data_IF_397529010843
#
_entry.id   IF_397529010843
#
_cell.length_a   1.000
_cell.length_b   1.000
_cell.length_c   1.000
_cell.angle_alpha   90.00
_cell.angle_beta   90.00
_cell.angle_gamma   90.00
#
_symmetry.space_group_name_H-M   'P 1'
#
loop_
_entity.id
_entity.type
_entity.pdbx_description
1 polymer ?
#
# COMPACT_ATOMS: atom_id res chain seq x y z
N UNK A 1 58.93 5.27 -24.74
CA UNK A 1 57.94 4.55 -25.58
C UNK A 1 57.67 3.51 -25.23
N UNK A 2 56.50 3.51 -24.54
CA UNK A 2 55.01 4.35 -24.50
C UNK A 2 54.45 3.39 -25.31
N UNK A 3 53.33 2.39 -24.67
CA UNK A 3 51.97 2.54 -24.95
C UNK A 3 51.02 2.22 -23.37
N UNK A 4 51.16 2.87 -22.78
CA UNK A 4 49.94 2.74 -21.90
C UNK A 4 48.48 2.21 -22.39
N UNK A 5 47.78 1.42 -23.30
CA UNK A 5 46.53 0.89 -23.38
C UNK A 5 45.78 1.29 -22.17
N UNK A 6 45.45 2.59 -21.92
CA UNK A 6 43.95 2.85 -20.82
C UNK A 6 42.41 2.44 -21.28
N UNK A 7 42.41 1.65 -19.77
CA UNK A 7 41.28 1.05 -20.04
C UNK A 7 40.11 2.20 -19.73
N UNK A 8 40.03 2.32 -20.54
CA UNK A 8 38.47 3.29 -20.47
C UNK A 8 37.35 2.81 -19.83
N UNK A 9 37.45 2.41 -18.42
CA UNK A 9 36.79 2.14 -17.81
C UNK A 9 35.05 3.09 -18.27
N UNK A 10 34.51 2.62 -19.41
CA UNK A 10 32.65 2.92 -19.47
C UNK A 10 32.16 2.63 -18.16
N UNK A 11 32.01 3.72 -16.85
CA UNK A 11 31.61 3.75 -15.55
C UNK A 11 30.34 4.04 -16.36
N UNK A 12 29.36 3.14 -16.77
CA UNK A 12 27.93 2.94 -17.00
C UNK A 12 27.44 3.27 -15.90
N UNK A 13 27.06 4.12 -15.64
CA UNK A 13 26.28 4.64 -13.77
C UNK A 13 25.10 4.35 -13.73
N UNK A 14 25.08 2.79 -13.21
CA UNK A 14 23.64 2.01 -13.72
C UNK A 14 22.75 2.99 -13.15
N UNK A 15 21.56 3.68 -13.35
CA UNK A 15 20.49 4.48 -13.26
C UNK A 15 19.58 3.44 -12.45
N UNK A 16 19.04 3.67 -11.30
CA UNK A 16 18.24 2.96 -10.82
C UNK A 16 17.09 2.30 -11.36
N UNK A 17 16.34 1.29 -11.57
CA UNK A 17 14.74 1.43 -12.35
C UNK A 17 14.09 2.25 -12.00
N UNK A 18 14.09 2.91 -10.69
CA UNK A 18 12.82 3.83 -10.11
C UNK A 18 13.22 5.27 -10.50
N UNK A 19 14.30 5.26 -11.35
CA UNK A 19 14.60 6.98 -11.60
C UNK A 19 14.63 6.51 -13.10
N UNK A 20 14.78 5.84 -14.20
CA UNK A 20 14.45 5.34 -15.22
C UNK A 20 13.49 5.55 -15.94
N UNK A 21 13.01 6.69 -16.28
CA UNK A 21 11.87 7.32 -16.37
C UNK A 21 11.41 8.41 -17.24
N UNK A 22 10.51 8.46 -18.37
CA UNK A 22 10.60 9.58 -19.47
C UNK A 22 9.32 10.01 -18.46
N UNK A 23 8.75 11.52 -19.34
CA UNK A 23 7.65 12.16 -19.16
C UNK A 23 6.41 11.64 -18.83
N UNK A 24 6.60 10.95 -20.01
CA UNK A 24 5.25 10.21 -20.07
C UNK A 24 4.73 8.70 -18.97
N UNK A 25 5.72 8.62 -18.37
CA UNK A 25 5.97 7.46 -17.26
C UNK A 25 6.08 7.92 -16.33
N UNK A 26 6.28 9.45 -15.49
CA UNK A 26 5.97 10.28 -14.65
C UNK A 26 4.17 11.00 -15.21
N UNK A 27 4.45 11.20 -15.54
CA UNK A 27 2.91 11.44 -15.47
C UNK A 27 2.06 10.31 -14.78
N UNK A 28 1.82 8.89 -15.56
CA UNK A 28 0.93 8.15 -15.11
C UNK A 28 1.45 7.64 -13.66
N UNK A 29 2.65 7.85 -13.11
CA UNK A 29 3.37 7.68 -11.96
C UNK A 29 2.38 8.18 -10.97
N UNK A 30 2.22 9.81 -11.03
CA UNK A 30 2.03 10.78 -10.16
C UNK A 30 0.56 10.88 -10.09
N UNK A 31 -0.13 10.58 -11.72
CA UNK A 31 -1.25 10.59 -11.59
C UNK A 31 -2.26 9.31 -10.48
N UNK A 32 -1.33 8.58 -10.82
CA UNK A 32 -1.72 7.00 -10.01
C UNK A 32 -1.31 7.55 -8.45
N UNK A 33 -0.70 7.93 -8.43
CA UNK A 33 0.01 8.15 -6.60
C UNK A 33 -1.69 9.28 -6.19
N UNK A 34 -1.82 10.03 -7.25
CA UNK A 34 -3.01 11.21 -6.64
C UNK A 34 -4.13 9.86 -6.29
N UNK A 35 -4.67 8.86 -7.08
CA UNK A 35 -6.12 8.28 -7.05
C UNK A 35 -5.01 7.28 -5.72
N UNK A 36 -4.63 6.75 -5.47
CA UNK A 36 -3.49 6.33 -4.31
C UNK A 36 -4.26 7.15 -3.13
N UNK A 37 -3.72 8.21 -3.40
CA UNK A 37 -4.00 8.62 -2.19
C UNK A 37 -5.41 9.00 -1.80
N UNK A 38 -6.52 8.76 -2.86
CA UNK A 38 -7.89 8.95 -2.21
C UNK A 38 -8.53 7.54 -1.74
N UNK A 39 -7.69 6.67 -1.30
CA UNK A 39 -7.62 5.59 -0.91
C UNK A 39 -7.92 5.67 0.51
N UNK A 40 -7.21 6.42 1.32
CA UNK A 40 -6.95 6.99 2.89
C UNK A 40 -8.59 7.48 3.38
N UNK A 41 -9.33 8.17 1.79
CA UNK A 41 -10.61 8.67 2.17
C UNK A 41 -11.92 7.32 2.14
N UNK A 42 -11.26 6.46 1.02
CA UNK A 42 -11.63 5.08 1.34
C UNK A 42 -11.66 4.22 2.79
N UNK A 43 -10.23 3.95 3.26
CA UNK A 43 -10.21 3.78 4.59
C UNK A 43 -11.35 4.20 5.53
N UNK A 44 -10.80 5.68 5.57
CA UNK A 44 -11.89 6.37 6.72
C UNK A 44 -13.52 6.44 6.65
N UNK A 45 -13.56 6.06 5.56
CA UNK A 45 -15.23 5.47 5.22
C UNK A 45 -15.43 4.50 5.64
N UNK A 46 -14.77 3.21 5.15
CA UNK A 46 -14.63 1.88 5.17
C UNK A 46 -15.12 1.59 6.92
N UNK A 47 -13.73 2.25 7.49
CA UNK A 47 -13.78 2.04 8.99
C UNK A 47 -14.76 2.80 9.40
N UNK A 48 -15.01 4.29 9.50
CA UNK A 48 -15.93 5.00 9.94
C UNK A 48 -17.62 4.40 10.31
N UNK A 49 -17.89 3.46 9.03
CA UNK A 49 -19.10 2.37 8.92
C UNK A 49 -18.97 1.22 9.99
N UNK A 50 -17.94 0.82 9.77
CA UNK A 50 -17.57 -0.64 11.08
C UNK A 50 -17.72 -0.44 12.27
N UNK A 51 -17.36 0.91 12.21
CA UNK A 51 -17.51 1.47 14.49
C UNK A 51 -18.28 2.31 14.62
N UNK A 52 -18.81 1.80 15.84
CA UNK A 52 -20.01 2.47 16.44
C UNK A 52 -20.00 4.01 16.21
N UNK A 53 -21.42 4.96 16.42
CA UNK A 53 -21.13 6.10 15.77
C UNK A 53 -20.98 7.25 16.55
N UNK A 54 -20.34 6.70 18.27
CA UNK A 54 -19.69 7.78 19.04
C UNK A 54 -18.32 7.74 18.58
N UNK A 55 -17.62 6.64 17.83
CA UNK A 55 -16.07 6.44 17.48
C UNK A 55 -16.01 7.11 15.74
N UNK A 56 -16.69 7.29 15.33
CA UNK A 56 -16.62 7.55 13.93
C UNK A 56 -15.64 9.18 13.66
N UNK A 57 -15.77 9.69 14.86
CA UNK A 57 -14.34 11.21 14.85
C UNK A 57 -13.21 10.83 14.73
N UNK A 58 -13.16 9.65 16.07
CA UNK A 58 -11.78 8.79 16.35
C UNK A 58 -11.45 8.36 15.24
N UNK A 59 -11.92 7.25 14.38
CA UNK A 59 -11.11 6.44 13.41
C UNK A 59 -10.79 7.37 12.17
N UNK A 60 -12.16 8.25 11.81
CA UNK A 60 -11.38 9.14 11.00
C UNK A 60 -10.25 10.26 11.10
N UNK A 61 -9.78 10.68 12.23
CA UNK A 61 -9.19 11.61 12.74
C UNK A 61 -7.85 10.67 12.47
N UNK A 62 -7.52 9.43 13.37
CA UNK A 62 -6.74 8.38 12.80
C UNK A 62 -6.22 8.18 11.31
N UNK A 63 -7.28 8.32 10.44
CA UNK A 63 -6.77 8.37 8.86
C UNK A 63 -6.19 9.53 8.82
N UNK A 64 -6.68 10.87 9.25
CA UNK A 64 -5.80 12.13 8.66
C UNK A 64 -4.26 11.75 9.46
N UNK A 65 -4.13 11.24 11.05
CA UNK A 65 -2.74 11.64 11.30
C UNK A 65 -1.76 10.27 10.87
N UNK A 66 -2.70 8.94 10.41
CA UNK A 66 -1.55 8.46 9.34
C UNK A 66 -1.18 8.97 7.78
N UNK A 67 -1.91 10.12 7.42
CA UNK A 67 -0.99 10.35 6.55
C UNK A 67 -0.40 11.91 6.48
N UNK A 68 -0.59 12.82 7.95
CA UNK A 68 0.38 13.50 8.21
C UNK A 68 1.57 13.41 8.76
N UNK A 69 1.43 11.99 10.00
CA UNK A 69 3.03 11.21 10.81
C UNK A 69 3.53 10.62 9.77
N UNK A 70 2.73 9.57 9.20
CA UNK A 70 2.97 8.44 8.16
C UNK A 70 4.16 9.60 7.31
N UNK A 71 3.41 10.57 6.52
CA UNK A 71 4.18 11.18 5.56
C UNK A 71 5.36 11.79 6.07
N UNK A 72 5.26 12.71 7.27
CA UNK A 72 6.49 12.75 7.98
C UNK A 72 7.54 11.95 8.11
N UNK A 73 7.18 11.00 8.58
CA UNK A 73 8.17 9.96 8.69
C UNK A 73 8.69 9.21 7.80
N UNK A 74 7.83 8.47 6.56
CA UNK A 74 8.47 8.57 5.18
C UNK A 74 9.46 9.27 4.20
N UNK A 75 8.96 10.72 4.58
CA UNK A 75 9.78 11.92 4.33
C UNK A 75 11.12 11.90 5.04
N UNK A 76 11.34 12.07 6.53
CA UNK A 76 12.58 11.90 7.05
C UNK A 76 13.15 10.21 7.19
N UNK A 77 12.77 9.65 6.95
CA UNK A 77 13.15 8.23 7.09
C UNK A 77 13.04 7.08 5.91
N UNK A 78 11.61 6.61 5.99
CA UNK A 78 11.06 5.66 4.98
C UNK A 78 11.41 5.67 3.62
N UNK A 79 11.66 6.54 3.00
CA UNK A 79 11.98 6.33 1.80
C UNK A 79 13.61 6.43 1.60
N UNK A 80 14.23 6.69 2.09
CA UNK A 80 15.70 5.99 2.55
C UNK A 80 16.01 4.65 2.86
N UNK A 81 15.62 4.31 3.67
CA UNK A 81 15.24 2.99 4.48
C UNK A 81 14.83 1.71 3.62
N UNK A 82 13.92 2.04 2.70
CA UNK A 82 13.13 1.41 1.38
C UNK A 82 14.17 1.38 -0.10
N UNK A 83 14.85 2.69 -0.60
CA UNK A 83 15.20 3.22 -1.39
C UNK A 83 16.91 3.53 -1.05
N UNK A 84 17.48 3.71 -0.42
CA UNK A 84 18.42 4.96 -0.13
C UNK A 84 19.78 3.68 -0.76
N UNK A 85 20.99 4.41 -1.21
CA UNK A 85 21.86 4.08 -2.28
C UNK A 85 23.37 4.50 -1.48
N UNK A 86 23.79 5.04 0.08
CA UNK A 86 24.49 5.93 0.13
C UNK A 86 25.49 4.14 0.79
N UNK A 87 26.77 4.70 0.59
CA UNK A 87 27.61 3.56 1.65
C UNK A 87 26.98 3.28 3.13
N UNK A 88 27.04 1.80 3.34
CA UNK A 88 26.17 1.19 4.30
C UNK A 88 24.64 0.40 3.68
N UNK A 89 24.50 0.84 2.72
CA UNK A 89 23.03 -0.10 2.52
C UNK A 89 23.72 -1.39 2.27
N UNK A 90 22.50 -2.23 2.93
CA UNK A 90 22.97 -3.55 3.06
C UNK A 90 21.35 -4.60 2.32
N UNK A 91 21.75 -5.79 2.09
CA UNK A 91 20.37 -7.01 1.65
C UNK A 91 18.79 -6.43 2.41
N UNK A 92 19.14 -5.90 4.00
CA UNK A 92 18.38 -6.16 4.52
C UNK A 92 17.83 -4.56 4.89
N UNK A 93 18.47 -3.36 4.81
CA UNK A 93 17.62 -1.74 4.68
C UNK A 93 18.95 -0.83 3.88
N UNK A 94 17.95 -0.15 3.35
CA UNK A 94 18.72 0.94 2.38
C UNK A 94 19.24 2.12 3.50
N UNK A 95 20.09 3.08 2.90
CA UNK A 95 20.80 3.74 3.74
C UNK A 95 20.90 4.92 2.40
N UNK A 96 20.41 5.93 3.53
CA UNK A 96 20.98 7.41 2.19
C UNK A 96 19.38 7.81 1.62
N UNK A 97 19.70 8.99 1.18
CA UNK A 97 18.30 9.33 0.23
C UNK A 97 17.07 9.88 1.43
N UNK A 98 17.76 10.39 2.62
CA UNK A 98 16.35 10.84 3.86
C UNK A 98 16.44 11.98 3.69
N UNK A 99 14.87 12.78 4.03
CA UNK A 99 14.56 14.09 3.18
C UNK A 99 14.56 14.82 2.35
N UNK A 100 13.87 13.54 1.32
CA UNK A 100 14.15 13.57 0.04
C UNK A 100 13.70 15.00 -0.54
N UNK A 101 14.94 15.88 -0.85
CA UNK A 101 15.10 16.93 -1.39
C UNK A 101 15.87 17.07 -2.53
N UNK A 102 16.37 16.49 -3.53
CA UNK A 102 17.10 16.54 -4.86
C UNK A 102 17.04 18.31 -4.97
N UNK A 103 18.43 18.26 -5.33
CA UNK A 103 19.27 19.65 -5.69
C UNK A 103 18.33 20.16 -6.94
N UNK A 104 18.63 21.56 -7.17
CA UNK A 104 18.29 21.95 -8.72
C UNK A 104 18.36 21.71 -9.77
N UNK A 105 19.99 21.43 -9.72
CA UNK A 105 21.24 21.03 -11.03
C UNK A 105 20.57 19.94 -10.95
N UNK A 106 20.14 18.82 -10.31
CA UNK A 106 20.17 17.23 -10.49
C UNK A 106 19.27 16.97 -11.47
N UNK A 107 19.63 15.79 -12.37
CA UNK A 107 19.08 15.61 -14.06
C UNK A 107 17.73 14.95 -13.47
N UNK A 108 17.74 13.75 -12.38
CA UNK A 108 16.66 12.67 -12.05
C UNK A 108 15.89 13.34 -11.23
N UNK A 109 15.83 14.50 -11.08
CA UNK A 109 15.28 15.37 -9.78
C UNK A 109 13.59 15.24 -9.98
N UNK A 110 12.44 15.10 -11.09
CA UNK A 110 11.97 15.20 -11.41
C UNK A 110 11.17 13.16 -11.24
N UNK A 111 12.54 12.39 -11.41
CA UNK A 111 12.31 10.98 -11.38
C UNK A 111 12.17 10.85 -9.64
N UNK A 112 13.00 11.67 -8.86
CA UNK A 112 13.11 11.20 -7.36
C UNK A 112 11.90 11.75 -6.84
N UNK A 113 11.30 12.86 -7.18
CA UNK A 113 9.86 13.18 -6.62
C UNK A 113 8.69 12.47 -7.06
N UNK A 114 8.57 11.97 -8.41
CA UNK A 114 7.61 10.84 -8.80
C UNK A 114 7.72 10.23 -8.28
N UNK A 115 8.90 9.07 -7.66
CA UNK A 115 9.17 7.98 -6.70
C UNK A 115 8.66 8.07 -5.67
N UNK A 116 9.20 9.30 -5.16
CA UNK A 116 8.54 9.79 -3.79
C UNK A 116 7.54 9.66 -3.08
N UNK A 117 6.33 10.67 -4.24
CA UNK A 117 5.21 10.64 -4.13
C UNK A 117 4.62 9.30 -4.54
N UNK A 118 4.77 8.74 -5.41
CA UNK A 118 4.37 7.50 -5.50
C UNK A 118 4.62 6.31 -4.53
N UNK A 119 5.49 5.75 -4.02
CA UNK A 119 6.18 5.06 -2.64
C UNK A 119 5.37 5.77 -1.61
N UNK A 120 5.18 6.69 -1.52
CA UNK A 120 4.61 7.77 0.06
C UNK A 120 2.86 7.27 0.30
N UNK A 121 2.30 7.03 -1.13
CA UNK A 121 1.55 6.56 -1.41
C UNK A 121 0.69 5.10 -0.84
N UNK A 122 1.34 4.81 -1.18
CA UNK A 122 1.74 2.83 -0.29
C UNK A 122 2.09 2.75 1.24
N UNK A 123 3.42 3.53 1.54
CA UNK A 123 3.91 3.60 2.48
C UNK A 123 2.46 4.25 3.74
N UNK A 124 1.72 5.03 3.31
CA UNK A 124 0.32 5.51 4.24
C UNK A 124 -0.44 4.92 4.63
N UNK A 125 -1.10 4.17 3.03
CA UNK A 125 -1.63 3.13 2.63
C UNK A 125 -1.89 2.12 4.32
N UNK A 126 -0.27 1.02 3.54
CA UNK A 126 0.27 0.25 5.02
C UNK A 126 -0.50 0.64 6.68
N UNK A 127 0.50 1.86 6.74
CA UNK A 127 -0.30 2.45 8.14
C UNK A 127 -1.71 2.10 8.46
N UNK A 128 -2.39 2.58 7.63
CA UNK A 128 -3.86 2.62 7.65
C UNK A 128 -4.27 1.75 8.25
N UNK A 129 -4.34 0.54 7.75
CA UNK A 129 -4.44 -0.68 7.93
C UNK A 129 -4.74 -1.40 9.06
N UNK A 130 -3.85 -0.58 10.01
CA UNK A 130 -3.90 -1.16 11.62
C UNK A 130 -4.81 0.04 12.04
N UNK A 131 -5.32 1.16 11.56
CA UNK A 131 -6.24 1.78 12.34
C UNK A 131 -7.33 1.34 12.55
N UNK A 132 -8.04 0.59 11.73
CA UNK A 132 -9.20 0.09 11.88
C UNK A 132 -9.44 -1.21 12.87
N UNK A 133 -8.11 -2.01 12.58
CA UNK A 133 -7.83 -3.15 13.43
C UNK A 133 -7.20 -2.50 15.43
N UNK A 134 -7.15 -1.30 15.39
CA UNK A 134 -7.51 -0.60 16.62
C UNK A 134 -7.83 0.11 16.68
N UNK A 135 -9.30 0.78 15.80
CA UNK A 135 -10.27 1.01 16.20
C UNK A 135 -11.26 0.97 17.91
N UNK A 136 -11.55 1.77 18.26
CA UNK A 136 -12.78 1.92 19.91
C UNK A 136 -11.91 1.54 21.27
N UNK A 137 -10.38 0.76 21.19
CA UNK A 137 -10.13 0.78 22.24
C UNK A 137 -8.63 1.60 22.77
N UNK A 138 -7.89 2.13 21.15
CA UNK A 138 -6.92 2.80 21.63
C UNK A 138 -7.02 4.32 21.25
N UNK A 139 -6.36 4.46 22.47
CA UNK A 139 -5.89 6.09 23.13
C UNK A 139 -5.20 6.30 21.52
N UNK A 140 -6.07 7.75 21.66
CA UNK A 140 -5.52 8.87 19.96
C UNK A 140 -4.02 9.05 20.33
N UNK A 141 -3.95 9.73 21.63
CA UNK A 141 -2.00 9.55 21.63
C UNK A 141 -1.04 8.35 21.18
N UNK A 142 -1.26 7.77 22.05
CA UNK A 142 -0.73 6.36 21.65
C UNK A 142 -1.08 5.86 20.34
N UNK A 143 -1.67 6.49 19.66
CA UNK A 143 -2.07 6.03 18.06
C UNK A 143 -1.34 7.03 17.20
N UNK A 144 -0.96 8.13 17.07
CA UNK A 144 -0.23 8.84 16.78
C UNK A 144 1.17 8.85 16.69
N UNK A 145 1.80 8.18 18.54
CA UNK A 145 3.28 8.00 18.36
C UNK A 145 3.08 6.33 17.38
N UNK A 146 2.31 5.27 17.71
CA UNK A 146 2.26 4.36 16.81
C UNK A 146 2.32 4.75 15.37
N UNK A 147 1.59 5.36 14.51
CA UNK A 147 1.66 5.56 13.49
C UNK A 147 2.74 6.36 12.49
N UNK A 148 3.59 7.00 13.64
CA UNK A 148 5.23 7.64 13.10
C UNK A 148 5.79 6.31 13.31
N UNK A 149 6.02 5.83 14.31
CA UNK A 149 6.82 4.55 13.91
C UNK A 149 6.64 3.10 13.24
N UNK A 150 5.61 2.77 13.34
CA UNK A 150 5.16 1.79 12.40
C UNK A 150 5.48 2.02 10.91
N UNK A 151 5.20 3.39 10.34
CA UNK A 151 5.80 3.48 8.84
C UNK A 151 7.05 3.89 8.87
N UNK A 152 7.85 4.09 9.83
CA UNK A 152 9.58 3.83 9.80
C UNK A 152 9.79 2.14 9.61
N UNK A 153 9.41 1.50 10.18
CA UNK A 153 9.61 0.07 10.70
C UNK A 153 8.88 -0.82 9.59
N UNK A 154 7.99 -0.11 8.75
CA UNK A 154 7.10 -0.67 7.69
C UNK A 154 7.87 -0.30 6.41
N UNK A 155 9.05 0.36 6.56
CA UNK A 155 9.95 0.51 5.26
C UNK A 155 10.75 -0.41 4.99
N UNK A 156 11.29 -0.89 6.02
CA UNK A 156 12.44 -1.51 5.92
C UNK A 156 12.07 -2.90 4.94
N UNK A 157 10.80 -3.77 5.17
CA UNK A 157 10.46 -5.23 4.64
C UNK A 157 10.04 -4.82 2.92
N UNK A 158 9.55 -3.29 2.57
CA UNK A 158 9.04 -2.66 1.82
C UNK A 158 10.42 -2.70 0.72
N UNK A 159 11.96 -2.25 1.37
CA UNK A 159 12.68 -2.53 0.71
C UNK A 159 13.44 -3.91 0.99
N UNK A 160 13.21 -4.77 0.93
CA UNK A 160 13.01 -6.13 0.97
C UNK A 160 13.24 -6.48 -0.32
N UNK A 161 11.85 -6.37 -1.01
CA UNK A 161 10.87 -6.59 -2.22
C UNK A 161 10.75 -5.88 -3.37
N UNK A 162 11.27 -4.27 -2.87
CA UNK A 162 11.41 -3.19 -4.10
C UNK A 162 12.32 -2.49 -4.30
N UNK A 163 13.27 -2.55 -3.03
CA UNK A 163 14.56 -2.21 -3.24
C UNK A 163 15.63 -2.87 -4.32
N UNK A 164 16.52 -2.14 -4.99
CA UNK A 164 17.70 -2.86 -5.71
C UNK A 164 18.44 -3.58 -5.21
N UNK A 165 18.62 -3.01 -3.41
CA UNK A 165 19.79 -4.14 -2.43
C UNK A 165 18.78 -4.99 -1.67
N UNK A 166 17.59 -5.09 -2.04
CA UNK A 166 16.76 -5.86 -1.07
C UNK A 166 16.81 -7.60 -1.14
N UNK A 167 17.09 -8.14 -0.04
CA UNK A 167 17.25 -9.68 -0.42
C UNK A 167 16.12 -10.69 -1.59
N UNK A 168 15.05 -10.51 -0.39
CA UNK A 168 13.81 -10.85 -1.10
C UNK A 168 13.71 -10.25 -2.62
N UNK A 169 14.18 -9.63 -3.29
CA UNK A 169 14.07 -9.12 -4.32
C UNK A 169 15.20 -9.90 -5.16
N UNK A 170 16.24 -9.93 -5.08
CA UNK A 170 17.65 -10.73 -5.34
C UNK A 170 17.50 -12.04 -5.15
N UNK A 171 16.65 -12.40 -4.03
CA UNK A 171 16.03 -13.97 -4.61
C UNK A 171 15.25 -14.31 -5.42
N UNK A 172 14.49 -13.22 -6.38
CA UNK A 172 13.24 -13.36 -7.12
C UNK A 172 12.19 -13.45 -6.78
N UNK A 173 12.06 -13.23 -5.06
CA UNK A 173 10.14 -13.00 -4.85
C UNK A 173 9.67 -12.05 -6.14
N UNK A 174 8.37 -11.71 -6.16
CA UNK A 174 7.56 -11.09 -6.85
C UNK A 174 6.75 -10.80 -6.05
N UNK A 175 6.88 -9.02 -6.06
CA UNK A 175 5.40 -8.85 -5.63
C UNK A 175 5.39 -6.97 -6.18
N UNK A 176 4.69 -7.41 -7.31
CA UNK A 176 3.91 -5.88 -8.00
C UNK A 176 3.40 -5.00 -7.34
N UNK A 177 2.96 -4.72 -6.92
CA UNK A 177 1.92 -4.10 -6.29
C UNK A 177 1.79 -3.91 -4.45
N UNK A 178 2.42 -5.21 -3.87
CA UNK A 178 1.88 -5.21 -2.69
C UNK A 178 0.92 -5.68 -1.86
N UNK A 179 0.67 -7.21 -2.16
CA UNK A 179 0.03 -8.01 -1.49
C UNK A 179 0.76 -8.15 -0.35
N UNK A 180 1.91 -8.87 -0.06
CA UNK A 180 3.04 -8.58 0.56
C UNK A 180 3.67 -7.26 1.52
N UNK A 181 4.59 -6.69 0.27
CA UNK A 181 4.86 -5.48 1.05
C UNK A 181 3.80 -4.51 1.41
N UNK A 182 2.99 -4.54 1.09
CA UNK A 182 1.41 -3.68 1.93
C UNK A 182 0.55 -4.45 2.75
N UNK A 183 -0.32 -5.02 2.05
CA UNK A 183 -0.96 -5.43 2.78
C UNK A 183 -0.58 -7.11 4.16
N UNK A 184 0.14 -7.63 3.55
CA UNK A 184 0.43 -8.29 4.74
C UNK A 184 1.25 -7.91 5.47
N UNK A 185 2.44 -7.14 5.31
CA UNK A 185 2.90 -6.42 6.47
C UNK A 185 1.99 -5.61 6.98
N UNK A 186 1.19 -4.52 6.70
CA UNK A 186 -0.16 -4.05 6.93
C UNK A 186 -0.97 -4.41 7.91
N UNK A 187 -1.47 -6.08 7.43
CA UNK A 187 -1.81 -7.36 8.16
C UNK A 187 -1.51 -7.66 9.25
N UNK A 188 -0.27 -7.96 9.10
CA UNK A 188 0.28 -8.50 10.67
C UNK A 188 0.71 -7.35 11.54
N UNK A 189 1.18 -5.91 11.05
CA UNK A 189 0.85 -5.20 12.23
C UNK A 189 -0.42 -5.11 13.46
N UNK A 190 -1.59 -4.94 12.27
CA UNK A 190 -2.71 -4.80 12.58
C UNK A 190 -3.00 -6.16 13.47
N UNK A 191 -2.70 -7.43 13.17
CA UNK A 191 -3.00 -8.68 14.12
C UNK A 191 -2.05 -8.43 15.19
N UNK A 192 -1.28 -7.82 15.03
CA UNK A 192 0.23 -7.80 16.78
C UNK A 192 -0.57 -6.96 17.31
N UNK A 193 -1.05 -5.65 16.73
CA UNK A 193 -1.71 -4.30 17.53
C UNK A 193 -3.16 -4.89 18.50
N UNK A 194 -3.93 -5.41 17.37
CA UNK A 194 -5.18 -6.05 17.42
C UNK A 194 -5.08 -7.14 18.92
N UNK A 195 -3.84 -7.76 18.69
CA UNK A 195 -3.60 -9.04 20.09
C UNK A 195 -3.53 -8.28 21.34
N UNK A 196 -2.51 -7.56 21.16
CA UNK A 196 -1.90 -6.35 22.31
C UNK A 196 -2.77 -5.79 22.99
N UNK A 197 -3.61 -4.79 21.88
CA UNK A 197 -4.57 -4.22 22.81
C UNK A 197 -6.30 -5.23 23.31
N UNK A 198 -5.70 -6.55 23.03
CA UNK A 198 -7.25 -7.14 23.40
C UNK A 198 -8.84 -6.79 22.60
N UNK A 199 -9.83 -7.80 22.87
CA UNK A 199 -10.98 -6.99 22.68
C UNK A 199 -11.51 -5.93 23.16
N UNK A 200 -12.23 -5.38 22.59
CA UNK A 200 -13.05 -4.70 23.01
C UNK A 200 -14.24 -4.67 24.04
N UNK A 201 -14.21 -3.78 25.20
CA UNK A 201 -15.36 -4.16 26.93
C UNK A 201 -16.17 -4.63 25.69
N UNK A 202 -16.86 -5.54 26.73
CA UNK A 202 -18.09 -6.47 26.17
C UNK A 202 -17.93 -7.06 24.45
N UNK A 203 -17.13 -7.33 23.63
CA UNK A 203 -17.24 -7.47 22.79
C UNK A 203 -17.80 -9.13 22.97
N UNK A 204 -17.36 -10.13 23.39
CA UNK A 204 -18.03 -11.54 23.49
C UNK A 204 -18.83 -11.95 25.04
N UNK A 205 -19.71 -11.24 25.75
CA UNK A 205 -20.33 -10.87 26.41
C UNK A 205 -21.67 -11.48 26.00
N UNK A 206 -22.17 -11.32 25.18
CA UNK A 206 -23.32 -11.93 24.13
C UNK A 206 -22.50 -12.89 22.76
N UNK A 207 -21.85 -13.74 23.57
CA UNK A 207 -21.20 -14.37 22.10
C UNK A 207 -20.26 -14.12 21.18
N UNK A 208 -19.97 -14.59 20.36
CA UNK A 208 -18.97 -14.51 19.15
C UNK A 208 -19.67 -13.68 17.78
N UNK A 209 -20.91 -13.45 17.79
CA UNK A 209 -21.49 -12.91 16.29
C UNK A 209 -21.04 -11.38 16.30
N UNK A 210 -20.84 -11.15 15.09
CA UNK A 210 -20.14 -9.76 14.10
C UNK A 210 -20.71 -8.63 15.29
N UNK A 211 -20.36 -7.80 15.23
CA UNK A 211 -21.28 -6.18 15.66
C UNK A 211 -21.97 -5.94 14.36
N UNK A 212 -22.94 -4.73 14.73
CA UNK A 212 -23.51 -4.41 13.67
C UNK A 212 -22.41 -3.52 12.82
N UNK A 213 -22.85 -2.55 11.77
CA UNK A 213 -22.07 -1.62 11.24
C UNK A 213 -22.97 -0.79 12.14
N UNK A 214 -22.28 1.07 12.56
CA UNK A 214 -22.36 2.01 12.70
C UNK A 214 -23.23 2.54 12.06
N UNK A 215 -22.21 2.52 10.46
CA UNK A 215 -23.20 3.35 8.94
C UNK A 215 -22.46 2.27 7.83
N UNK A 216 -23.93 1.95 7.36
CA UNK A 216 -23.63 0.77 6.10
C UNK A 216 -23.61 1.69 4.93
N UNK A 217 -23.53 2.49 4.94
CA UNK A 217 -23.49 3.77 3.79
C UNK A 217 -22.27 4.11 3.51
N UNK A 218 -21.52 4.48 4.58
CA UNK A 218 -20.11 4.64 5.03
C UNK A 218 -19.34 3.51 4.52
N UNK A 219 -19.56 2.43 4.95
CA UNK A 219 -18.21 1.27 4.87
C UNK A 219 -19.03 0.97 3.22
N UNK A 220 -19.76 0.78 2.74
CA UNK A 220 -19.81 0.83 1.33
C UNK A 220 -19.38 2.13 0.64
N UNK A 221 -19.65 2.81 0.74
CA UNK A 221 -18.82 4.17 0.16
C UNK A 221 -17.41 4.37 0.37
N UNK A 222 -16.96 3.89 1.43
CA UNK A 222 -15.43 3.30 1.49
C UNK A 222 -14.84 2.16 0.84
N UNK A 223 -15.66 1.06 0.40
CA UNK A 223 -15.57 0.03 -0.30
C UNK A 223 -15.29 0.81 -2.04
N UNK A 224 -16.31 1.78 -1.86
CA UNK A 224 -16.27 2.14 -3.59
C UNK A 224 -14.97 2.95 -3.99
N UNK A 225 -14.38 3.68 -3.51
CA UNK A 225 -13.66 4.60 -3.63
C UNK A 225 -11.91 3.95 -3.06
N UNK A 226 -12.05 2.98 -1.89
CA UNK A 226 -11.07 1.91 -2.54
C UNK A 226 -10.94 1.37 -3.38
N UNK A 227 -11.92 0.49 -4.00
CA UNK A 227 -12.04 0.34 -5.47
C UNK A 227 -11.39 0.96 -6.75
N UNK A 228 -11.83 2.00 -6.73
CA UNK A 228 -11.18 3.47 -7.86
C UNK A 228 -9.93 3.20 -7.24
N UNK A 229 -9.31 3.80 -6.08
CA UNK A 229 -8.20 3.71 -6.15
C UNK A 229 -6.78 2.57 -6.17
N UNK A 230 -7.66 1.23 -5.88
CA UNK A 230 -6.87 0.03 -6.61
C UNK A 230 -6.90 0.01 -7.43
N UNK A 231 -7.45 0.62 -8.82
CA UNK A 231 -7.17 0.26 -9.67
C UNK A 231 -5.65 0.95 -10.65
N UNK A 232 -5.48 1.97 -9.79
CA UNK A 232 -4.51 2.87 -10.00
C UNK A 232 -3.27 2.18 -9.04
N UNK A 233 -3.60 1.35 -7.98
CA UNK A 233 -2.64 0.70 -6.91
C UNK A 233 -1.92 -0.42 -7.84
N UNK A 234 -2.59 -0.83 -8.48
CA UNK A 234 -2.02 -1.95 -9.21
C UNK A 234 -1.31 -1.93 -10.92
N UNK A 235 -2.25 -0.86 -11.82
CA UNK A 235 -1.68 -0.40 -12.51
C UNK A 235 -0.60 0.46 -12.91
N UNK A 236 -0.48 1.54 -11.79
CA UNK A 236 0.11 2.07 -11.53
C UNK A 236 1.77 1.94 -11.26
N UNK A 237 1.48 0.40 -10.29
CA UNK A 237 2.94 -0.66 -10.10
C UNK A 237 3.59 -0.96 -11.28
N UNK A 238 2.91 -0.75 -12.48
CA UNK A 238 3.65 -0.92 -13.84
C UNK A 238 4.89 0.02 -14.21
N UNK A 239 4.95 1.14 -13.44
CA UNK A 239 5.88 2.22 -13.02
C UNK A 239 6.03 2.42 -14.54
N UNK A 240 4.82 3.34 -15.01
CA UNK A 240 5.56 3.67 -16.38
C UNK A 240 4.55 3.49 -17.76
N UNK A 241 3.97 4.02 -18.53
CA UNK A 241 3.36 3.35 -20.09
C UNK A 241 4.41 3.25 -21.09
N UNK A 242 5.83 3.98 -21.11
CA UNK A 242 6.80 3.64 -22.16
C UNK A 242 6.96 1.45 -22.64
N UNK A 243 7.30 1.94 -23.98
CA UNK A 243 7.39 0.50 -24.58
C UNK A 243 6.22 -0.34 -23.85
N UNK A 244 6.65 -1.79 -23.55
CA UNK A 244 5.41 -2.70 -23.79
C UNK A 244 4.94 -2.45 -21.96
N UNK A 245 4.78 -1.07 -21.21
CA UNK A 245 4.69 -1.18 -19.79
C UNK A 245 3.41 -0.99 -19.91
N UNK A 246 2.54 -0.38 -20.85
CA UNK A 246 1.21 0.19 -21.23
C UNK A 246 0.55 -1.61 -21.37
N UNK A 247 1.04 -2.08 -22.00
CA UNK A 247 0.41 -3.68 -21.94
C UNK A 247 0.27 -4.04 -20.67
N UNK A 248 0.89 -4.11 -19.59
CA UNK A 248 0.99 -4.42 -18.33
C UNK A 248 0.23 -3.80 -17.58
N UNK A 249 0.17 -2.13 -18.03
CA UNK A 249 -0.79 -1.67 -16.87
C UNK A 249 -2.08 -1.57 -17.23
N UNK A 250 -2.91 -1.93 -18.78
CA UNK A 250 -3.73 -2.55 -19.22
C UNK A 250 -4.40 -3.74 -18.93
N UNK A 251 -3.34 -4.11 -18.90
CA UNK A 251 -4.00 -5.91 -18.11
C UNK A 251 -4.02 -5.75 -16.01
N UNK A 252 -3.07 -5.33 -16.04
CA UNK A 252 -3.57 -4.93 -14.35
C UNK A 252 -4.66 -4.26 -13.85
N UNK A 253 -5.04 -3.20 -15.03
CA UNK A 253 -6.65 -2.94 -14.66
C UNK A 253 -7.32 -3.75 -14.22
N UNK A 254 -7.27 -4.48 -15.93
CA UNK A 254 -8.37 -5.76 -15.93
C UNK A 254 -8.34 -6.78 -15.24
N UNK A 255 -7.35 -7.38 -14.55
CA UNK A 255 -7.38 -8.38 -13.70
C UNK A 255 -7.78 -8.10 -12.47
N UNK A 256 -7.58 -6.99 -11.99
CA UNK A 256 -7.54 -6.14 -10.91
C UNK A 256 -9.42 -6.27 -10.48
N UNK A 257 -10.04 -6.32 -11.51
CA UNK A 257 -11.34 -5.77 -12.30
C UNK A 257 -12.02 -7.24 -11.64
N UNK A 258 -11.29 -8.05 -12.53
CA UNK A 258 -11.78 -9.86 -12.80
C UNK A 258 -11.77 -10.56 -11.39
N UNK A 259 -10.42 -10.47 -10.73
CA UNK A 259 -10.65 -10.35 -9.17
C UNK A 259 -11.62 -10.12 -8.00
N UNK A 260 -11.84 -8.91 -8.12
CA UNK A 260 -13.02 -7.70 -7.86
C UNK A 260 -14.56 -9.11 -8.14
N UNK A 261 -14.84 -9.37 -9.30
CA UNK A 261 -15.98 -10.40 -9.55
C UNK A 261 -16.04 -11.29 -9.40
N UNK A 262 -14.82 -11.87 -9.15
CA UNK A 262 -14.42 -13.53 -8.45
C UNK A 262 -15.31 -13.55 -7.14
N UNK A 263 -14.03 -12.69 -6.41
CA UNK A 263 -14.47 -12.22 -4.87
C UNK A 263 -15.77 -11.88 -4.17
N UNK A 264 -16.57 -10.81 -5.32
CA UNK A 264 -17.53 -10.45 -4.92
C UNK A 264 -18.45 -11.52 -5.00
N UNK A 265 -19.10 -12.12 -6.39
CA UNK A 265 -19.71 -12.85 -7.03
C UNK A 265 -19.81 -13.99 -5.46
N UNK A 266 -18.34 -14.63 -5.34
CA UNK A 266 -17.97 -15.84 -4.20
C UNK A 266 -18.61 -15.53 -2.75
N UNK A 267 -18.83 -14.34 -2.50
CA UNK A 267 -19.51 -13.51 -1.15
C UNK A 267 -21.01 -13.36 -1.45
N UNK A 268 -21.15 -13.04 -2.24
CA UNK A 268 -22.70 -12.95 -2.47
C UNK A 268 -23.34 -14.38 -2.07
N UNK A 269 -22.27 -15.14 -2.62
CA UNK A 269 -23.13 -16.97 -2.83
C UNK A 269 -22.68 -17.57 -1.34
N UNK A 270 -21.55 -16.90 -0.54
CA UNK A 270 -21.15 -17.43 0.57
C UNK A 270 -22.22 -16.89 1.46
N UNK A 271 -22.85 -15.38 1.76
CA UNK A 271 -23.43 -14.62 2.33
C UNK A 271 -24.89 -15.38 2.62
N UNK A 272 -25.57 -15.59 1.59
CA UNK A 272 -27.01 -15.96 0.91
C UNK A 272 -26.93 -17.31 1.68
N UNK A 273 -26.08 -18.15 1.68
CA UNK A 273 -25.72 -19.58 2.12
C UNK A 273 -25.73 -19.70 3.65
N UNK A 274 -24.85 -18.76 4.29
CA UNK A 274 -24.24 -18.73 5.57
C UNK A 274 -26.03 -18.24 6.01
N UNK A 275 -26.62 -17.05 5.77
CA UNK A 275 -27.57 -16.87 6.69
C UNK A 275 -29.23 -16.50 5.69
N UNK A 276 -29.26 -17.91 5.37
CA UNK A 276 -31.10 -18.57 4.66
C UNK A 276 -31.32 -17.65 3.86
N UNK A 277 -30.95 -16.93 2.88
CA UNK A 277 -31.38 -16.70 2.15
C UNK A 277 -31.42 -14.92 2.10
N UNK A 278 -30.47 -14.62 3.01
CA UNK A 278 -30.14 -12.91 3.47
C UNK A 278 -28.92 -12.68 3.07
N UNK A 279 -28.40 -11.17 3.22
CA UNK A 279 -27.22 -10.73 3.08
C UNK A 279 -26.67 -9.91 4.14
N UNK A 280 -25.29 -9.93 4.25
CA UNK A 280 -24.81 -9.63 5.12
C UNK A 280 -23.90 -8.61 4.14
N UNK A 281 -24.03 -7.01 4.11
CA UNK A 281 -23.05 -6.51 3.32
C UNK A 281 -21.98 -6.39 3.94
N UNK A 282 -20.87 -6.81 5.36
CA UNK A 282 -19.92 -6.86 5.50
C UNK A 282 -18.92 -8.18 4.81
N UNK A 283 -19.44 -9.27 4.50
CA UNK A 283 -19.01 -10.21 3.82
C UNK A 283 -18.88 -10.25 2.74
N UNK A 284 -19.85 -9.20 1.88
CA UNK A 284 -19.86 -8.56 0.66
C UNK A 284 -18.19 -8.14 0.57
N UNK A 285 -18.26 -6.73 1.15
CA UNK A 285 -17.20 -5.63 1.26
C UNK A 285 -16.11 -6.30 0.98
N UNK A 286 -15.86 -7.25 2.38
CA UNK A 286 -14.82 -8.33 2.54
C UNK A 286 -14.06 -8.81 1.59
N UNK A 287 -15.37 -9.96 0.77
CA UNK A 287 -14.86 -10.98 -0.31
C UNK A 287 -14.42 -9.78 -1.42
N UNK A 288 -14.82 -8.75 -1.93
CA UNK A 288 -14.11 -7.46 -3.08
C UNK A 288 -13.12 -6.91 -2.61
N UNK A 289 -12.62 -6.81 -1.34
CA UNK A 289 -11.27 -6.05 -0.68
C UNK A 289 -10.38 -7.35 -0.79
N UNK A 290 -10.88 -8.33 0.04
CA UNK A 290 -9.98 -9.66 -0.21
C UNK A 290 -9.38 -9.95 -0.92
N UNK A 291 -10.07 -9.86 -2.38
CA UNK A 291 -9.61 -10.44 -3.86
C UNK A 291 -9.16 -9.50 -4.34
N UNK A 292 -8.87 -7.95 -4.14
CA UNK A 292 -8.30 -6.87 -4.30
C UNK A 292 -6.88 -7.05 -3.79
N UNK A 293 -6.67 -6.93 -2.65
CA UNK A 293 -5.34 -7.71 -1.85
C UNK A 293 -4.59 -8.70 -2.70
N UNK A 294 -5.43 -9.93 -2.60
CA UNK A 294 -4.81 -11.12 -3.62
C UNK A 294 -4.33 -10.99 -4.55
N UNK A 295 -4.77 -9.90 -5.79
CA UNK A 295 -4.61 -9.68 -7.08
C UNK A 295 -3.33 -8.75 -7.42
N UNK A 296 -3.26 -8.14 -6.09
CA UNK A 296 -2.16 -6.86 -6.03
C UNK A 296 -0.67 -7.67 -6.50
N UNK A 297 -0.51 -8.78 -5.99
CA UNK A 297 1.25 -9.13 -5.95
C UNK A 297 1.27 -9.67 -7.67
N UNK A 298 0.24 -10.41 -7.91
CA UNK A 298 0.23 -10.83 -9.74
C UNK A 298 -0.59 -10.13 -10.76
N UNK A 299 -0.73 -8.78 -10.16
CA UNK A 299 -1.93 -8.36 -10.84
C UNK A 299 -1.72 -8.06 -12.48
N UNK A 300 -0.79 -8.20 -13.35
CA UNK A 300 -0.73 -7.99 -14.87
C UNK A 300 0.22 -9.56 -15.56
N UNK A 301 0.67 -10.57 -14.09
CA UNK A 301 1.19 -12.29 -14.43
C UNK A 301 -0.56 -13.01 -14.58
N UNK A 302 -1.03 -12.71 -13.70
CA UNK A 302 -1.89 -13.50 -13.82
C UNK A 302 -3.22 -13.52 -14.80
N UNK A 303 -3.37 -14.62 -15.59
CA UNK A 303 -4.50 -15.06 -16.41
C UNK A 303 -5.42 -14.90 -16.09
N UNK A 304 -6.67 -14.54 -16.81
CA UNK A 304 -7.99 -14.99 -16.99
C UNK A 304 -8.31 -16.36 -17.25
N UNK A 305 -9.31 -17.22 -16.91
CA UNK A 305 -9.26 -18.25 -16.85
C UNK A 305 -10.43 -18.11 -18.15
N UNK A 306 -10.11 -18.46 -19.89
CA UNK A 306 -10.42 -19.42 -20.81
C UNK A 306 -10.25 -20.24 -21.21
#
# INVERSE_FOLDING_TARGET
MDQNFGETSNNVTKIPWLYDINPDDANWIITSSFMIFTMQTGFGMLESGCVSLKNEVNIMMKNVVDIVLGGLTYWMFGFGMSFGRSKGTTGFMGIGDYFVDPSLDEPSKGAVYAAFIFQLSFATTATTIVSGAMAERCNFKAYCLFSFLNTAIYCIPAGWIWGDHGFLKNLGAVDIAGSGAVHLIGGSAAFSSALMLGPRLGRYDNGIASLPLGNPVNAVMGLFVLWWGWLSFNSGSTYGLNGEKWHYAARAAVMTMLSTFGGGTVSIIFTIIKLNGKIDPIDIINGILGSLVAVTAGCFLYEGLL
#
